data_IF_008394966200
#
_entry.id   IF_008394966200
#
_cell.length_a   1.000
_cell.length_b   1.000
_cell.length_c   1.000
_cell.angle_alpha   90.00
_cell.angle_beta   90.00
_cell.angle_gamma   90.00
#
_symmetry.space_group_name_H-M   'P 1'
#
loop_
_entity.id
_entity.type
_entity.pdbx_description
1 polymer ?
#
# COMPACT_ATOMS: atom_id res chain seq x y z
N UNK A 1 0.24 -0.51 -16.90
CA UNK A 1 0.27 0.66 -16.35
C UNK A 1 -0.12 1.01 -14.88
N UNK A 2 -0.45 0.13 -13.61
CA UNK A 2 -1.64 -0.09 -12.68
C UNK A 2 -0.70 0.25 -11.38
N UNK A 3 0.38 0.12 -10.90
CA UNK A 3 0.93 0.53 -9.87
C UNK A 3 1.00 2.17 -9.47
N UNK A 4 1.20 2.82 -10.47
CA UNK A 4 1.42 4.02 -9.80
C UNK A 4 -0.31 5.18 -9.48
N UNK A 5 -1.20 4.40 -10.20
CA UNK A 5 -2.36 5.08 -10.03
C UNK A 5 -2.75 4.44 -8.37
N UNK A 6 -2.67 3.53 -8.08
CA UNK A 6 -2.76 3.03 -6.18
C UNK A 6 -1.54 3.93 -5.73
N UNK A 7 -0.60 3.80 -6.03
CA UNK A 7 0.49 5.46 -4.86
C UNK A 7 -0.01 6.52 -5.09
N UNK A 8 -0.74 7.00 -5.98
CA UNK A 8 -0.73 8.30 -6.42
C UNK A 8 -1.24 8.99 -5.39
N UNK A 9 -2.73 8.37 -4.46
CA UNK A 9 -3.25 9.35 -3.22
C UNK A 9 -2.11 9.99 -1.92
N UNK A 10 -1.30 8.24 -1.66
CA UNK A 10 -0.31 8.78 -1.24
C UNK A 10 0.91 9.44 -0.89
N UNK A 11 1.23 9.25 -2.58
CA UNK A 11 2.01 10.26 -2.99
C UNK A 11 1.88 11.57 -2.52
N UNK A 12 0.20 12.32 -3.46
CA UNK A 12 0.01 13.70 -3.20
C UNK A 12 -0.52 14.18 -1.77
N UNK A 13 -0.95 12.61 -0.70
CA UNK A 13 -0.66 13.30 0.96
C UNK A 13 0.59 13.39 1.10
N UNK A 14 1.40 12.93 0.97
CA UNK A 14 2.91 12.67 1.43
C UNK A 14 3.37 14.10 1.03
N UNK A 15 3.39 14.20 -0.22
CA UNK A 15 3.83 15.83 -1.04
C UNK A 15 2.66 17.41 -0.24
N UNK A 16 1.94 16.79 -0.03
CA UNK A 16 1.03 18.29 -0.22
C UNK A 16 1.82 18.50 1.92
N UNK A 17 1.61 17.53 2.45
CA UNK A 17 1.76 17.66 3.61
C UNK A 17 2.85 18.29 3.98
N UNK A 18 4.33 18.62 2.92
CA UNK A 18 5.16 19.61 3.17
C UNK A 18 5.14 21.28 3.16
N UNK A 19 3.92 21.02 2.05
CA UNK A 19 3.48 22.44 1.68
C UNK A 19 2.03 23.28 2.38
N UNK A 20 1.20 22.49 3.21
CA UNK A 20 -0.40 23.08 3.17
C UNK A 20 -0.23 22.38 4.49
N UNK A 21 -1.56 22.42 4.78
CA UNK A 21 -1.92 22.03 5.98
C UNK A 21 -2.92 20.50 6.08
N UNK A 22 -2.49 19.91 7.08
CA UNK A 22 -3.05 18.30 7.12
C UNK A 22 -4.27 18.11 6.66
N UNK A 23 -5.26 18.67 6.72
CA UNK A 23 -6.59 18.86 6.67
C UNK A 23 -6.55 18.61 4.96
N UNK A 24 -6.07 20.01 4.43
CA UNK A 24 -6.40 19.89 2.76
C UNK A 24 -5.30 18.64 2.10
N UNK A 25 -4.46 18.58 2.93
CA UNK A 25 -3.78 17.42 1.99
C UNK A 25 -4.48 15.70 2.42
N UNK A 26 -5.55 15.11 3.09
CA UNK A 26 -6.29 14.43 3.03
C UNK A 26 -7.40 14.56 2.48
N UNK A 27 -8.20 15.50 2.46
CA UNK A 27 -8.83 15.86 1.58
C UNK A 27 -8.63 15.71 0.26
N UNK A 28 -7.59 16.37 -0.57
CA UNK A 28 -7.12 16.14 -1.36
C UNK A 28 -6.67 14.92 -2.21
N UNK A 29 -5.74 13.85 -1.36
CA UNK A 29 -5.72 11.90 -1.12
C UNK A 29 -7.27 11.61 -1.13
N UNK A 30 -8.07 11.78 -0.82
CA UNK A 30 -9.71 11.50 -0.70
C UNK A 30 -10.46 11.49 -2.02
N UNK A 31 -9.99 12.80 -2.61
CA UNK A 31 -10.31 13.05 -4.18
C UNK A 31 -9.58 12.22 -4.87
N UNK A 32 -8.31 11.95 -5.09
CA UNK A 32 -7.73 11.40 -5.19
C UNK A 32 -7.93 9.93 -5.69
N UNK A 33 -8.05 9.54 -4.21
CA UNK A 33 -9.11 8.19 -4.40
C UNK A 33 -10.22 7.58 -4.65
N UNK A 34 -10.65 8.61 -5.12
CA UNK A 34 -12.40 8.51 -5.75
C UNK A 34 -12.04 9.08 -6.67
N UNK A 35 -11.56 9.91 -7.49
CA UNK A 35 -11.38 9.96 -9.02
C UNK A 35 -10.75 8.60 -9.24
N UNK A 36 -9.56 8.02 -8.80
CA UNK A 36 -9.19 6.22 -9.30
C UNK A 36 -10.07 5.85 -9.36
N UNK A 37 -11.03 5.91 -8.29
CA UNK A 37 -12.27 4.75 -8.21
C UNK A 37 -13.06 4.21 -9.24
N UNK A 38 -13.77 6.29 -9.60
CA UNK A 38 -14.74 6.12 -10.59
C UNK A 38 -13.79 5.92 -12.00
N UNK A 39 -12.66 6.41 -11.72
CA UNK A 39 -11.80 5.79 -13.54
C UNK A 39 -11.70 4.58 -13.62
N UNK A 40 -11.89 3.54 -12.49
CA UNK A 40 -11.67 1.99 -12.56
C UNK A 40 -13.35 1.66 -13.08
N UNK A 41 -14.08 2.29 -12.74
CA UNK A 41 -15.44 1.98 -12.30
C UNK A 41 -16.11 2.47 -14.59
N UNK A 42 -15.55 3.54 -14.44
CA UNK A 42 -15.72 3.50 -16.22
C UNK A 42 -15.13 2.89 -16.74
N UNK A 43 -14.13 2.24 -16.63
CA UNK A 43 -13.47 1.04 -17.68
C UNK A 43 -13.39 -0.06 -16.73
N UNK A 44 -14.71 -0.47 -16.66
CA UNK A 44 -15.41 -1.83 -16.10
C UNK A 44 -14.77 -2.72 -15.13
N UNK A 45 -13.76 -2.01 -14.32
CA UNK A 45 -12.48 -2.44 -13.70
C UNK A 45 -13.46 -2.70 -12.06
N UNK A 46 -12.99 -3.52 -11.43
CA UNK A 46 -13.05 -4.12 -10.22
C UNK A 46 -12.98 -2.95 -8.67
N UNK A 47 -14.01 -2.57 -8.51
CA UNK A 47 -13.16 -1.56 -6.80
C UNK A 47 -12.52 -2.44 -6.14
N UNK A 48 -11.17 -1.89 -5.51
CA UNK A 48 -10.79 -2.13 -5.31
C UNK A 48 -10.40 -1.64 -3.61
N UNK A 49 -10.63 -2.72 -2.44
CA UNK A 49 -10.17 -2.90 -1.03
C UNK A 49 -9.61 -1.76 -0.48
N UNK A 50 -8.31 -1.43 -1.06
CA UNK A 50 -7.43 -0.39 -0.59
C UNK A 50 -7.82 0.95 -0.87
N UNK A 51 -8.33 1.12 -2.39
CA UNK A 51 -9.04 2.21 -2.87
C UNK A 51 -9.98 2.74 -1.44
N UNK A 52 -11.10 1.76 -1.38
CA UNK A 52 -12.06 2.48 -0.70
C UNK A 52 -11.54 2.05 0.68
N UNK A 53 -10.56 1.54 1.42
CA UNK A 53 -9.97 1.74 2.61
C UNK A 53 -9.36 3.17 2.77
N UNK A 54 -8.63 3.67 1.78
CA UNK A 54 -7.90 4.66 1.91
C UNK A 54 -8.79 5.76 1.56
N UNK A 55 -10.20 6.28 1.08
CA UNK A 55 -11.28 7.08 1.14
C UNK A 55 -11.46 7.24 2.45
N UNK A 56 -11.66 6.11 2.93
CA UNK A 56 -12.61 6.16 4.56
C UNK A 56 -11.59 6.63 5.64
N UNK A 57 -10.36 5.72 5.53
CA UNK A 57 -9.42 6.31 6.28
C UNK A 57 -8.80 8.24 6.22
N UNK A 58 -9.03 8.52 4.92
CA UNK A 58 -8.21 9.69 5.02
C UNK A 58 -9.52 10.90 5.44
N UNK A 59 -11.06 10.00 4.58
CA UNK A 59 -11.92 11.15 4.97
C UNK A 59 -11.95 11.14 6.67
N UNK A 60 -12.09 10.05 7.42
CA UNK A 60 -12.64 10.05 8.50
C UNK A 60 -11.47 11.28 9.37
N UNK A 61 -10.28 10.84 9.13
CA UNK A 61 -9.30 11.83 9.73
C UNK A 61 -9.57 13.15 9.22
N UNK A 62 -9.53 13.27 7.85
CA UNK A 62 -10.05 14.88 7.78
C UNK A 62 -11.45 15.23 8.19
N UNK A 63 -12.43 14.30 8.25
CA UNK A 63 -13.20 14.96 9.46
C UNK A 63 -13.41 15.69 11.14
N UNK A 64 -12.26 14.60 11.13
CA UNK A 64 -11.61 14.45 12.74
C UNK A 64 -11.03 15.75 12.56
N UNK A 65 -9.99 15.65 12.00
CA UNK A 65 -9.50 17.51 12.34
C UNK A 65 -10.37 18.61 11.87
N UNK A 66 -11.09 18.42 11.19
CA UNK A 66 -11.75 19.56 10.85
C UNK A 66 -13.18 19.92 11.63
N UNK A 67 -13.44 18.94 12.61
CA UNK A 67 -14.24 18.48 13.64
C UNK A 67 -14.52 19.08 14.80
N UNK A 68 -13.31 18.19 15.42
CA UNK A 68 -12.73 18.02 17.19
C UNK A 68 -11.89 18.68 17.02
N UNK A 69 -10.42 18.35 16.47
CA UNK A 69 -9.38 18.88 16.78
C UNK A 69 -8.42 19.06 15.99
N UNK A 70 -8.33 20.47 15.09
CA UNK A 70 -7.96 20.96 14.15
C UNK A 70 -6.78 21.29 14.78
N UNK A 71 -5.74 20.93 15.65
CA UNK A 71 -4.69 21.64 16.44
C UNK A 71 -3.22 20.13 16.18
N UNK A 72 -4.15 18.67 15.67
CA UNK A 72 -3.37 17.84 16.14
C UNK A 72 -2.22 17.65 15.08
N UNK A 73 -1.39 17.60 15.76
CA UNK A 73 0.33 17.26 15.43
C UNK A 73 0.45 16.83 13.95
N UNK A 74 1.09 17.26 12.72
CA UNK A 74 1.56 16.56 11.39
C UNK A 74 2.14 14.94 11.40
N UNK A 75 3.27 14.33 12.79
CA UNK A 75 3.39 13.17 12.57
C UNK A 75 1.93 12.74 13.61
N UNK A 76 1.40 13.34 14.48
CA UNK A 76 -0.31 12.14 15.05
C UNK A 76 -0.95 11.80 13.57
N UNK A 77 -1.46 13.12 12.76
CA UNK A 77 -1.81 12.59 11.51
C UNK A 77 -1.28 11.55 10.84
N UNK A 78 -0.33 11.49 10.67
CA UNK A 78 0.91 10.51 9.62
C UNK A 78 1.06 9.13 10.68
N UNK A 79 0.58 9.47 11.91
CA UNK A 79 0.76 7.99 12.39
C UNK A 79 -1.25 7.49 12.37
N UNK A 80 -1.65 8.22 12.11
CA UNK A 80 -3.30 7.64 12.21
C UNK A 80 -3.46 7.78 10.82
N UNK A 81 -3.31 7.92 9.85
CA UNK A 81 -2.96 7.81 8.47
C UNK A 81 -2.44 5.97 8.16
N UNK A 82 -1.14 5.81 8.87
CA UNK A 82 -0.25 4.66 8.75
C UNK A 82 -1.00 3.70 9.21
N UNK A 83 -1.54 3.76 10.69
CA UNK A 83 -2.45 2.81 11.33
C UNK A 83 -3.84 2.41 10.11
N UNK A 84 -4.52 3.54 9.86
CA UNK A 84 -5.60 3.24 9.22
C UNK A 84 -5.31 2.36 8.32
N UNK A 85 -4.28 2.32 7.34
CA UNK A 85 -3.68 1.30 6.15
C UNK A 85 -3.50 0.20 6.26
N UNK A 86 -2.79 0.46 7.94
CA UNK A 86 -2.74 -0.98 8.47
C UNK A 86 -3.67 -1.82 8.50
N UNK A 87 -4.44 -0.91 9.08
CA UNK A 87 -5.77 -1.84 9.99
C UNK A 87 -6.53 -2.59 8.31
N UNK A 88 -7.06 -1.41 7.30
CA UNK A 88 -7.42 -1.95 5.81
C UNK A 88 -6.56 -3.09 5.29
N UNK A 89 -5.17 -3.22 5.41
CA UNK A 89 -4.37 -4.03 4.65
C UNK A 89 -4.69 -5.44 5.73
N UNK A 90 -3.88 -5.46 6.49
CA UNK A 90 -4.68 -6.59 7.62
C UNK A 90 -5.79 -6.93 7.80
N UNK A 91 -6.84 -6.36 7.59
CA UNK A 91 -8.32 -6.39 7.51
C UNK A 91 -8.13 -7.59 5.97
N UNK A 92 -8.17 -6.93 5.25
CA UNK A 92 -8.06 -7.62 3.75
C UNK A 92 -7.26 -9.41 3.87
N UNK A 93 -6.29 -9.55 4.53
CA UNK A 93 -5.97 -10.77 4.60
C UNK A 93 -6.87 -11.49 5.57
N UNK A 94 -7.19 -10.77 6.99
CA UNK A 94 -8.26 -11.71 7.64
C UNK A 94 -9.92 -11.79 7.60
N UNK A 95 -10.08 -11.32 5.80
CA UNK A 95 -11.47 -11.35 5.10
C UNK A 95 -11.18 -12.18 4.31
N UNK A 96 -9.62 -13.35 4.20
CA UNK A 96 -9.86 -14.15 3.04
C UNK A 96 -8.96 -13.30 2.01
N UNK A 97 -9.37 -11.56 1.33
CA UNK A 97 -8.97 -11.12 0.36
C UNK A 97 -7.98 -10.44 0.04
N UNK A 98 -6.78 -10.70 -0.08
CA UNK A 98 -5.51 -10.02 -0.05
C UNK A 98 -5.93 -8.72 -0.94
N UNK A 99 -5.54 -7.70 -0.31
CA UNK A 99 -5.99 -6.78 -1.46
C UNK A 99 -5.06 -6.52 -2.96
N UNK A 100 -3.71 -7.39 -2.67
CA UNK A 100 -3.48 -7.43 -3.95
C UNK A 100 -4.07 -7.96 -5.25
N UNK A 101 -4.90 -9.39 -4.47
CA UNK A 101 -5.12 -10.10 -5.73
C UNK A 101 -6.07 -9.05 -6.27
N UNK A 102 -7.18 -8.24 -6.42
CA UNK A 102 -7.75 -7.76 -6.92
C UNK A 102 -6.77 -6.86 -7.96
N UNK A 103 -5.88 -6.24 -7.94
CA UNK A 103 -4.88 -5.92 -9.06
C UNK A 103 -4.27 -6.57 -9.78
N UNK A 104 -3.76 -7.89 -8.98
CA UNK A 104 -3.36 -9.02 -10.06
C UNK A 104 -3.83 -9.56 -11.07
N UNK A 105 -5.28 -10.34 -10.82
CA UNK A 105 -6.64 -10.50 -11.64
C UNK A 105 -6.65 -9.69 -13.04
N UNK A 106 -6.44 -8.82 -12.57
CA UNK A 106 -6.63 -7.72 -13.94
C UNK A 106 -5.62 -8.08 -14.53
N UNK A 107 -4.18 -8.58 -14.73
CA UNK A 107 -3.24 -8.63 -15.48
C UNK A 107 -3.16 -10.26 -15.88
N UNK A 108 -3.96 -10.99 -15.71
CA UNK A 108 -3.81 -12.90 -15.68
C UNK A 108 -4.88 -12.98 -16.45
N UNK A 109 -5.07 -14.18 -16.62
CA UNK A 109 -5.87 -15.12 -17.35
C UNK A 109 -6.81 -15.48 -15.91
N UNK A 110 -8.40 -16.07 -16.31
CA UNK A 110 -9.04 -16.77 -15.20
C UNK A 110 -7.86 -17.85 -14.69
N UNK A 111 -7.58 -18.69 -15.37
CA UNK A 111 -7.49 -19.83 -14.71
C UNK A 111 -5.97 -19.61 -14.42
N UNK A 112 -4.81 -18.44 -14.54
CA UNK A 112 -3.60 -18.49 -13.81
C UNK A 112 -4.44 -17.68 -12.67
N UNK A 113 -5.83 -17.16 -12.37
CA UNK A 113 -5.99 -16.63 -11.34
C UNK A 113 -6.68 -17.30 -10.55
N UNK A 114 -7.36 -19.08 -10.91
CA UNK A 114 -7.27 -19.74 -9.77
C UNK A 114 -6.51 -20.59 -9.16
N UNK A 115 -5.11 -20.58 -9.64
CA UNK A 115 -3.91 -21.28 -8.88
C UNK A 115 -3.78 -20.97 -7.50
N UNK A 116 -3.53 -22.11 -7.08
CA UNK A 116 -3.07 -21.50 -5.68
C UNK A 116 -1.39 -21.26 -5.50
N UNK A 117 -0.74 -21.15 -6.03
CA UNK A 117 0.53 -20.67 -6.69
C UNK A 117 0.18 -19.17 -6.82
N UNK A 118 -0.74 -19.05 -7.21
CA UNK A 118 -1.08 -17.32 -7.35
C UNK A 118 -1.55 -16.58 -6.21
N UNK A 119 -2.48 -17.09 -5.79
CA UNK A 119 -3.50 -16.93 -4.39
C UNK A 119 -2.27 -16.89 -2.92
N UNK A 120 -1.22 -17.55 -2.85
CA UNK A 120 -0.09 -17.69 -1.87
C UNK A 120 0.70 -16.87 -2.24
N UNK A 121 0.88 -16.35 -3.42
CA UNK A 121 1.50 -14.97 -4.40
C UNK A 121 1.41 -13.71 -3.28
N UNK A 122 0.08 -13.81 -3.65
CA UNK A 122 -1.00 -12.36 -3.54
C UNK A 122 -1.22 -12.57 -1.68
N UNK A 123 -0.72 -13.24 -0.89
CA UNK A 123 -1.02 -13.19 0.10
C UNK A 123 0.19 -12.65 0.75
N UNK A 124 1.50 -13.51 0.25
CA UNK A 124 2.75 -12.85 0.41
C UNK A 124 3.15 -11.23 0.07
N UNK A 125 2.63 -10.95 -0.63
CA UNK A 125 2.65 -9.42 -1.64
C UNK A 125 2.52 -8.53 -0.83
N UNK A 126 0.60 -9.11 -0.47
CA UNK A 126 0.17 -8.46 0.17
C UNK A 126 0.56 -8.25 1.90
N UNK A 127 0.81 -9.30 2.49
CA UNK A 127 2.15 -9.58 3.62
C UNK A 127 3.21 -8.62 3.96
N UNK A 128 3.71 -8.22 2.57
CA UNK A 128 5.25 -7.48 2.70
C UNK A 128 4.63 -5.59 2.11
N UNK A 129 3.55 -5.48 1.63
CA UNK A 129 3.13 -4.23 1.59
C UNK A 129 2.37 -3.45 3.29
N UNK A 130 1.94 -5.04 3.77
CA UNK A 130 1.54 -4.64 5.22
C UNK A 130 2.24 -4.55 6.28
N UNK A 131 3.46 -5.49 6.70
CA UNK A 131 5.01 -4.85 6.85
C UNK A 131 5.71 -3.64 6.61
N UNK A 132 5.53 -3.24 5.01
CA UNK A 132 5.99 -1.73 4.93
C UNK A 132 5.19 -0.74 5.79
N UNK A 133 3.96 -0.62 5.77
CA UNK A 133 3.19 0.36 6.42
C UNK A 133 3.06 0.03 7.86
N UNK A 134 3.47 -1.01 8.59
CA UNK A 134 3.86 -1.20 9.98
C UNK A 134 4.97 0.02 10.16
N UNK A 135 6.75 -0.76 9.25
CA UNK A 135 7.22 -0.29 9.58
C UNK A 135 7.26 1.76 9.33
N UNK A 136 6.72 2.03 8.56
CA UNK A 136 6.44 3.22 8.72
C UNK A 136 5.49 3.88 10.03
N UNK A 137 4.30 2.95 10.72
CA UNK A 137 4.04 3.62 11.71
C UNK A 137 4.96 3.84 12.96
N UNK A 138 5.49 2.47 12.76
CA UNK A 138 6.53 2.88 13.89
C UNK A 138 7.85 3.79 13.78
N UNK A 139 8.42 4.12 12.74
CA UNK A 139 8.96 5.25 12.30
C UNK A 139 8.27 6.47 12.66
N UNK A 140 6.93 6.71 12.45
CA UNK A 140 6.60 7.94 12.37
C UNK A 140 5.88 8.21 14.26
N UNK A 141 5.79 7.03 14.95
CA UNK A 141 5.88 6.68 16.24
C UNK A 141 7.42 7.14 17.37
N UNK A 142 8.34 6.48 16.38
CA UNK A 142 9.91 6.28 17.40
C UNK A 142 10.13 8.07 16.96
N UNK A 143 9.88 8.64 15.70
CA UNK A 143 10.36 10.23 15.87
C UNK A 143 9.43 11.14 16.77
N UNK A 144 8.36 10.47 17.27
CA UNK A 144 7.34 11.29 18.05
C UNK A 144 8.31 11.09 19.63
N UNK A 145 8.71 9.95 19.73
CA UNK A 145 9.62 9.59 21.42
C UNK A 145 10.83 10.01 21.29
N UNK A 146 11.30 10.12 20.38
CA UNK A 146 12.78 10.03 20.28
C UNK A 146 13.29 11.41 19.56
N UNK A 147 13.63 12.84 20.69
CA UNK A 147 13.99 13.67 20.18
C UNK A 147 15.26 14.11 19.27
N UNK A 148 16.04 12.83 19.32
CA UNK A 148 17.34 12.64 18.54
C UNK A 148 17.39 12.61 17.39
N UNK A 149 16.06 12.00 16.64
CA UNK A 149 15.29 11.71 15.58
C UNK A 149 15.17 12.66 14.87
N UNK A 150 15.58 13.43 13.20
CA UNK A 150 15.57 14.02 12.42
C UNK A 150 14.22 13.66 12.29
N UNK A 151 13.36 15.13 11.73
CA UNK A 151 12.03 14.75 11.32
C UNK A 151 11.84 13.96 9.88
N UNK A 152 12.84 13.99 9.11
CA UNK A 152 13.35 13.60 7.76
C UNK A 152 13.21 12.07 7.97
N UNK A 153 13.54 11.44 9.06
CA UNK A 153 13.58 10.32 8.96
C UNK A 153 12.26 9.26 8.49
N UNK A 154 11.16 9.80 9.30
CA UNK A 154 9.53 9.36 8.99
C UNK A 154 9.70 8.81 7.53
N UNK A 155 9.91 9.98 6.48
CA UNK A 155 10.17 10.43 5.06
C UNK A 155 10.83 9.09 4.67
N UNK A 156 12.33 9.52 4.79
CA UNK A 156 13.50 8.67 4.44
C UNK A 156 12.66 6.86 4.66
N UNK A 157 12.04 6.77 5.52
CA UNK A 157 11.93 5.22 5.92
C UNK A 157 10.75 4.85 5.05
N UNK A 158 9.57 5.71 4.94
CA UNK A 158 8.47 5.52 4.14
C UNK A 158 8.82 5.87 2.97
N UNK A 159 9.64 6.21 2.32
CA UNK A 159 10.07 5.89 0.99
C UNK A 159 10.99 4.44 0.64
N UNK A 160 11.84 4.49 1.54
CA UNK A 160 12.38 2.97 1.57
C UNK A 160 11.46 1.79 2.02
N UNK A 161 10.71 1.58 2.43
CA UNK A 161 9.53 0.82 2.67
C UNK A 161 8.81 0.45 1.91
N UNK A 162 7.92 1.45 0.91
CA UNK A 162 7.44 1.76 -0.47
C UNK A 162 7.95 1.19 -1.28
N UNK A 163 9.02 1.81 -1.67
CA UNK A 163 9.87 1.07 -2.85
C UNK A 163 10.38 -0.52 -2.66
N UNK A 164 11.03 -0.88 -1.43
CA UNK A 164 11.19 -1.95 -0.75
C UNK A 164 9.64 -3.19 -1.55
N UNK A 165 8.69 -2.54 -0.93
CA UNK A 165 7.60 -3.09 -1.24
C UNK A 165 7.19 -3.92 -2.89
N UNK A 166 7.44 -2.24 -3.38
CA UNK A 166 7.45 -2.10 -4.69
C UNK A 166 8.01 -3.35 -5.97
N UNK A 167 9.64 -3.35 -5.44
CA UNK A 167 10.30 -3.96 -5.53
C UNK A 167 10.43 -5.71 -5.16
N UNK A 168 9.97 -5.94 -4.06
CA UNK A 168 8.85 -7.38 -4.05
C UNK A 168 8.12 -7.98 -4.55
N UNK A 169 7.07 -7.22 -4.92
CA UNK A 169 6.10 -7.39 -5.98
C UNK A 169 6.41 -7.20 -7.30
N UNK A 170 7.28 -6.86 -8.03
CA UNK A 170 8.11 -7.11 -9.08
C UNK A 170 8.79 -8.45 -9.11
N UNK A 171 9.86 -8.16 -8.03
CA UNK A 171 10.64 -9.70 -7.88
C UNK A 171 9.89 -10.77 -7.90
N UNK A 172 9.00 -11.18 -6.75
CA UNK A 172 8.73 -12.68 -6.73
C UNK A 172 7.69 -13.56 -7.53
N UNK A 173 7.18 -12.45 -8.31
CA UNK A 173 6.40 -13.27 -9.36
C UNK A 173 7.92 -14.29 -10.39
N UNK A 174 8.63 -13.71 -10.80
CA UNK A 174 10.10 -13.92 -11.13
C UNK A 174 10.40 -14.91 -10.75
N UNK A 175 10.70 -14.99 -9.42
CA UNK A 175 11.37 -15.95 -8.52
C UNK A 175 11.00 -17.15 -8.26
N UNK A 176 9.92 -17.10 -8.55
CA UNK A 176 8.40 -18.63 -8.18
C UNK A 176 8.74 -19.26 -9.82
N UNK A 177 8.52 -18.25 -10.76
CA UNK A 177 8.80 -18.87 -12.08
C UNK A 177 9.84 -19.62 -12.68
N UNK A 178 11.31 -19.12 -11.74
CA UNK A 178 12.38 -19.74 -12.03
C UNK A 178 12.78 -20.64 -11.21
N UNK A 179 12.34 -21.15 -9.93
CA UNK A 179 12.48 -21.42 -9.07
C UNK A 179 11.16 -23.16 -9.31
N UNK A 180 10.41 -22.84 -9.88
CA UNK A 180 8.88 -23.78 -10.03
C UNK A 180 9.19 -24.36 -11.51
N UNK A 181 9.88 -23.31 -12.44
CA UNK A 181 10.38 -23.88 -13.71
C UNK A 181 11.26 -24.94 -13.76
N UNK A 182 11.28 -25.99 -14.28
CA UNK A 182 12.00 -27.75 -14.43
C UNK A 182 13.32 -27.16 -14.75
N UNK A 183 14.47 -27.55 -14.57
CA UNK A 183 16.19 -27.52 -14.82
C UNK A 183 16.08 -27.85 -16.18
N UNK A 184 16.70 -27.77 -17.38
CA UNK A 184 16.75 -27.88 -18.49
C UNK A 184 17.53 -29.11 -18.48
N UNK A 185 17.07 -30.51 -19.15
CA UNK A 185 17.06 -31.59 -18.79
C UNK A 185 18.90 -31.93 -19.62
N UNK A 186 19.77 -31.15 -18.92
CA UNK A 186 20.88 -31.41 -18.94
C UNK A 186 21.91 -30.80 -18.23
N UNK A 187 21.55 -30.46 -16.86
CA UNK A 187 21.96 -29.59 -15.72
C UNK A 187 22.21 -30.59 -14.15
N UNK A 188 22.41 -32.17 -15.03
CA UNK A 188 22.76 -32.82 -13.50
C UNK A 188 23.96 -33.52 -14.27
N UNK A 189 24.95 -33.16 -13.33
CA UNK A 189 26.32 -34.14 -13.80
C UNK A 189 26.31 -35.17 -13.52
N UNK A 190 26.41 -35.90 -14.57
CA UNK A 190 26.45 -37.72 -15.10
C UNK A 190 27.52 -37.95 -14.35
N UNK A 191 27.37 -38.53 -13.04
CA UNK A 191 28.40 -39.76 -12.24
C UNK A 191 28.63 -41.08 -12.71
#
# INVERSE_FOLDING_TARGET
MTIFLILAPYGAFATLMLVTSATVSLLCAALICLAVIAFDIARGRSIKILGVGSVIVFTAIGFYLTFVDATASMIAVKIAVDAGILLVSLGSILIGHPFTRQYAVEQVDAEIAKQSGFVTANYLITGAWTAATLLMLISNVAVLYVPALPLWTGLLVAFAARNAAVCFTRWYPQYRMAKDGTPPAGALPSH
#
